data_IF_012737705852
#
_entry.id   IF_012737705852
#
_cell.length_a   1.000
_cell.length_b   1.000
_cell.length_c   1.000
_cell.angle_alpha   90.00
_cell.angle_beta   90.00
_cell.angle_gamma   90.00
#
_symmetry.space_group_name_H-M   'P 1'
#
loop_
_entity.id
_entity.type
_entity.pdbx_description
1 polymer ?
#
# COMPACT_ATOMS: atom_id res chain seq x y z
N UNK A 1 -12.88 7.71 11.59
CA UNK A 1 -12.22 6.04 12.18
C UNK A 1 -12.28 7.16 13.45
N UNK A 2 -11.30 5.92 14.70
CA UNK A 2 -11.09 6.31 15.88
C UNK A 2 -9.40 5.67 16.16
N UNK A 3 -8.61 6.00 17.01
CA UNK A 3 -7.40 5.76 17.27
C UNK A 3 -7.21 4.74 17.37
N UNK A 4 -8.28 3.59 17.98
CA UNK A 4 -7.86 1.96 17.95
C UNK A 4 -7.86 1.33 16.40
N UNK A 5 -8.73 1.92 15.25
CA UNK A 5 -8.36 1.65 13.91
C UNK A 5 -7.29 1.96 13.12
N UNK A 6 -6.42 3.23 14.10
CA UNK A 6 -5.21 3.97 13.23
C UNK A 6 -4.23 3.18 14.14
N UNK A 7 -4.10 2.98 15.07
CA UNK A 7 -2.95 2.21 16.16
C UNK A 7 -2.84 0.31 15.16
N UNK A 8 -4.11 0.00 14.83
CA UNK A 8 -4.08 -1.07 14.32
C UNK A 8 -3.30 -1.34 12.95
N UNK A 9 -3.39 -0.01 11.89
CA UNK A 9 -2.93 -0.05 10.72
C UNK A 9 -1.56 -0.02 10.84
N UNK A 10 -1.39 1.19 12.02
CA UNK A 10 0.27 1.07 12.45
C UNK A 10 0.86 -0.19 12.86
N UNK A 11 0.38 -1.23 13.71
CA UNK A 11 0.83 -2.26 14.35
C UNK A 11 1.04 -3.21 12.73
N UNK A 12 0.31 -3.34 12.18
CA UNK A 12 0.76 -3.91 10.74
C UNK A 12 1.73 -3.45 9.94
N UNK A 13 1.68 -1.75 9.94
CA UNK A 13 2.78 -1.38 9.20
C UNK A 13 4.09 -1.83 9.97
N UNK A 14 3.95 -1.48 10.89
CA UNK A 14 5.17 -2.19 11.65
C UNK A 14 5.58 -3.36 11.70
N UNK A 15 4.74 -4.04 11.77
CA UNK A 15 5.00 -5.87 11.48
C UNK A 15 5.53 -6.14 9.91
N UNK A 16 4.81 -4.93 8.56
CA UNK A 16 5.24 -5.67 7.73
C UNK A 16 6.70 -5.14 7.21
N UNK A 17 6.71 -3.63 8.08
CA UNK A 17 8.48 -3.30 8.20
C UNK A 17 9.38 -4.30 8.65
N UNK A 18 9.28 -5.01 9.43
CA UNK A 18 10.17 -5.94 10.30
C UNK A 18 9.98 -7.11 9.51
N UNK A 19 8.88 -7.36 8.87
CA UNK A 19 9.23 -8.59 7.80
C UNK A 19 10.41 -8.59 6.69
N UNK A 20 10.67 -7.36 6.45
CA UNK A 20 11.40 -6.60 5.37
C UNK A 20 12.78 -6.52 5.73
N UNK A 21 12.93 -6.04 6.95
CA UNK A 21 14.25 -5.30 7.82
C UNK A 21 14.96 -7.16 8.01
N UNK A 22 13.67 -7.94 8.39
CA UNK A 22 14.49 -9.66 9.40
C UNK A 22 15.20 -9.98 7.92
N UNK A 23 14.77 -9.90 6.67
CA UNK A 23 15.11 -10.34 5.51
C UNK A 23 16.28 -10.02 4.63
N UNK A 24 16.38 -8.25 5.11
CA UNK A 24 17.66 -7.61 4.77
C UNK A 24 18.88 -8.22 5.50
N UNK A 25 18.65 -8.34 6.83
CA UNK A 25 20.20 -9.08 7.21
C UNK A 25 20.52 -10.07 6.33
N UNK A 26 20.10 -10.56 5.37
CA UNK A 26 20.87 -12.15 4.58
C UNK A 26 21.58 -11.27 3.43
N UNK A 27 21.14 -10.20 3.01
CA UNK A 27 22.27 -9.35 1.84
C UNK A 27 23.53 -9.10 2.51
N UNK A 28 24.29 -9.14 1.79
CA UNK A 28 26.00 -8.61 1.57
C UNK A 28 25.74 -6.80 1.80
N UNK A 29 27.07 -6.43 2.27
CA UNK A 29 27.07 -4.96 1.98
C UNK A 29 26.99 -4.52 0.73
N UNK A 30 27.46 -4.64 -0.37
CA UNK A 30 27.50 -4.64 -2.04
C UNK A 30 26.19 -5.01 -2.60
N UNK A 31 25.25 -5.95 -2.05
CA UNK A 31 24.01 -6.00 -2.51
C UNK A 31 22.82 -5.12 -1.89
N UNK A 32 23.06 -4.64 -0.39
CA UNK A 32 22.56 -3.56 -0.15
C UNK A 32 22.55 -2.40 -0.79
N UNK A 33 23.51 -2.11 -1.32
CA UNK A 33 24.15 -1.03 -2.29
C UNK A 33 24.28 -0.47 -3.48
N UNK A 34 24.01 -2.14 -3.98
CA UNK A 34 23.61 -2.83 -5.83
C UNK A 34 22.31 -1.33 -6.23
N UNK A 35 23.08 -1.06 -7.43
CA UNK A 35 22.28 0.20 -8.03
C UNK A 35 20.95 -0.66 -8.81
N UNK A 36 20.26 0.10 -8.80
CA UNK A 36 18.82 -0.37 -9.53
C UNK A 36 18.30 0.15 -9.81
N UNK A 37 17.18 0.37 -10.76
CA UNK A 37 16.17 1.55 -11.30
C UNK A 37 14.91 1.67 -10.79
N UNK A 38 14.41 0.91 -9.60
CA UNK A 38 13.69 1.54 -8.48
C UNK A 38 13.37 2.39 -7.89
N UNK A 39 12.70 3.00 -7.58
CA UNK A 39 12.70 4.57 -6.61
C UNK A 39 13.96 5.35 -6.34
N UNK A 40 14.63 4.50 -5.49
CA UNK A 40 15.55 5.39 -4.46
C UNK A 40 16.84 5.11 -5.05
N UNK A 41 17.68 3.97 -5.67
CA UNK A 41 18.56 3.78 -6.68
C UNK A 41 19.65 2.97 -5.92
N UNK A 42 18.77 2.17 -4.29
CA UNK A 42 19.16 1.07 -3.69
C UNK A 42 18.22 0.23 -2.71
N UNK A 43 18.57 -0.56 -2.55
CA UNK A 43 17.45 -1.52 -1.99
C UNK A 43 17.65 -0.67 -0.45
N UNK A 44 18.87 -0.60 0.31
CA UNK A 44 19.57 0.42 1.33
C UNK A 44 18.71 1.73 1.24
N UNK A 45 18.75 2.94 -0.17
CA UNK A 45 17.99 3.89 -0.43
C UNK A 45 16.22 3.32 -0.17
N UNK A 46 15.54 2.37 -0.56
CA UNK A 46 13.99 2.50 -0.51
C UNK A 46 13.82 2.36 1.09
N UNK A 47 14.84 1.29 1.56
CA UNK A 47 14.91 1.53 3.12
C UNK A 47 14.86 2.54 4.17
N UNK A 48 16.22 3.92 3.58
CA UNK A 48 15.94 4.96 4.37
C UNK A 48 15.15 5.80 3.83
N UNK A 49 14.62 5.61 2.70
CA UNK A 49 13.39 6.96 2.08
C UNK A 49 12.04 6.43 2.68
N UNK A 50 11.89 4.92 3.30
CA UNK A 50 10.40 4.96 3.72
C UNK A 50 10.41 5.31 5.23
N UNK A 51 11.53 5.18 6.18
CA UNK A 51 11.68 5.82 7.57
C UNK A 51 12.06 7.00 7.27
N UNK A 52 12.63 7.63 6.78
CA UNK A 52 13.08 9.02 6.66
C UNK A 52 12.21 10.06 6.26
N UNK A 53 10.60 9.12 5.13
CA UNK A 53 9.62 9.73 5.06
C UNK A 53 8.65 10.15 6.52
N UNK A 54 8.86 8.35 6.67
CA UNK A 54 7.52 8.62 7.81
C UNK A 54 8.22 9.38 9.15
N UNK A 55 9.78 9.74 9.40
CA UNK A 55 9.86 10.63 10.34
C UNK A 55 9.79 11.95 10.52
N UNK A 56 9.74 12.70 8.75
CA UNK A 56 9.58 14.00 8.30
C UNK A 56 8.25 14.25 8.45
N UNK A 57 7.08 13.14 8.15
CA UNK A 57 5.54 13.44 8.76
C UNK A 57 5.36 13.40 10.03
N UNK A 58 6.22 12.86 11.04
CA UNK A 58 5.91 12.70 12.29
C UNK A 58 6.36 13.84 13.00
N UNK A 59 7.43 14.52 12.48
CA UNK A 59 8.07 16.01 13.08
C UNK A 59 6.79 16.73 13.00
N UNK A 60 6.17 16.72 11.76
CA UNK A 60 5.29 17.55 11.17
C UNK A 60 3.78 17.59 12.01
N UNK A 61 3.39 16.21 11.57
CA UNK A 61 2.31 16.20 12.59
C UNK A 61 2.33 16.17 13.91
N UNK A 62 3.22 16.11 14.44
CA UNK A 62 3.48 16.55 15.75
C UNK A 62 4.32 17.42 16.58
N UNK A 63 4.55 18.74 15.93
CA UNK A 63 5.63 19.37 15.98
C UNK A 63 6.75 19.31 16.66
N UNK A 64 7.36 18.44 15.97
CA UNK A 64 8.43 17.40 17.01
C UNK A 64 9.64 18.06 16.14
N UNK A 65 11.43 18.21 16.23
CA UNK A 65 12.16 18.12 15.55
C UNK A 65 11.94 17.45 14.34
N UNK A 66 13.07 17.87 13.69
CA UNK A 66 13.36 16.60 12.42
C UNK A 66 14.70 16.28 12.91
N UNK A 67 14.75 14.66 12.94
CA UNK A 67 15.52 14.13 13.16
C UNK A 67 16.14 13.25 12.46
N UNK A 68 17.78 13.60 12.26
CA UNK A 68 18.58 12.91 10.69
C UNK A 68 17.93 13.37 9.53
N UNK A 69 18.40 12.31 8.17
CA UNK A 69 17.97 13.07 7.02
C UNK A 69 18.67 11.55 6.54
N UNK A 70 18.04 12.01 5.06
CA UNK A 70 18.62 10.24 4.00
C UNK A 70 20.17 10.52 3.61
N UNK A 71 21.17 10.65 4.40
CA UNK A 71 22.52 10.60 3.92
C UNK A 71 22.50 8.90 4.26
N UNK A 72 22.89 8.17 2.82
CA UNK A 72 23.10 6.52 2.75
C UNK A 72 24.38 6.41 4.20
N UNK A 73 25.41 7.14 4.73
CA UNK A 73 27.06 7.09 5.00
C UNK A 73 25.96 6.92 6.63
N UNK A 74 24.72 7.58 6.78
CA UNK A 74 24.47 7.72 8.08
C UNK A 74 23.79 6.21 8.62
N UNK A 75 23.51 5.31 7.34
CA UNK A 75 23.07 3.64 7.82
C UNK A 75 24.02 2.89 6.84
N UNK A 76 25.15 2.67 8.07
CA UNK A 76 26.21 1.85 6.96
C UNK A 76 26.11 0.22 6.72
N UNK A 77 25.06 -0.11 7.51
CA UNK A 77 24.32 -1.22 7.13
C UNK A 77 22.91 -1.63 8.21
N UNK A 78 22.53 -2.76 7.37
CA UNK A 78 20.79 -3.27 8.03
C UNK A 78 21.31 -2.74 9.93
N UNK A 79 21.46 -2.74 10.87
CA UNK A 79 21.66 -3.09 12.51
C UNK A 79 21.43 -1.45 13.04
N UNK A 80 22.32 -0.70 11.63
CA UNK A 80 22.17 0.68 12.01
C UNK A 80 20.85 1.17 11.19
N UNK A 81 20.21 0.54 10.71
CA UNK A 81 18.79 1.19 10.32
C UNK A 81 17.67 0.86 11.03
N UNK A 82 17.96 -0.63 11.71
CA UNK A 82 16.88 -0.75 12.52
C UNK A 82 17.00 -0.85 13.87
N UNK A 83 18.17 0.33 14.33
CA UNK A 83 18.38 0.89 15.08
C UNK A 83 17.33 2.01 15.47
N UNK A 84 17.72 2.84 14.18
CA UNK A 84 17.43 4.09 13.87
C UNK A 84 15.28 3.61 13.65
N UNK A 85 15.00 2.68 13.14
CA UNK A 85 13.89 2.59 12.87
C UNK A 85 12.97 2.49 14.12
N UNK A 86 13.55 1.92 15.00
CA UNK A 86 12.71 1.57 16.37
C UNK A 86 12.76 3.15 16.94
N UNK A 87 13.78 3.77 17.03
CA UNK A 87 13.57 5.25 17.52
C UNK A 87 12.22 5.80 17.14
N UNK A 88 11.99 5.36 15.35
CA UNK A 88 11.32 6.43 15.05
C UNK A 88 10.09 5.42 15.43
N UNK A 89 9.67 4.34 15.57
CA UNK A 89 8.45 3.38 15.68
C UNK A 89 7.95 3.87 17.80
N UNK A 90 9.18 4.11 18.09
CA UNK A 90 8.92 4.50 19.65
C UNK A 90 8.42 5.64 19.77
N UNK A 91 8.62 6.75 18.85
CA UNK A 91 8.66 8.16 18.80
C UNK A 91 6.80 8.17 18.41
N UNK A 92 6.85 7.73 17.11
CA UNK A 92 5.38 7.24 16.40
C UNK A 92 4.05 6.95 17.70
N UNK A 93 4.34 5.29 18.31
CA UNK A 93 3.76 4.63 18.78
C UNK A 93 3.25 6.58 20.56
N UNK A 94 4.52 6.71 21.02
CA UNK A 94 4.65 7.46 22.43
C UNK A 94 3.18 8.77 21.37
N UNK A 95 3.61 9.31 20.11
CA UNK A 95 2.53 10.07 19.89
C UNK A 95 0.81 9.22 19.32
N UNK A 96 1.40 8.55 18.81
CA UNK A 96 -0.23 8.09 19.01
C UNK A 96 -1.01 7.70 20.45
N UNK A 97 -0.34 7.73 21.15
CA UNK A 97 -1.01 7.30 22.77
C UNK A 97 -1.45 8.15 23.16
N UNK A 98 -0.49 9.43 23.32
CA UNK A 98 -1.20 11.09 23.48
C UNK A 98 -2.25 11.81 22.72
N UNK A 99 -2.43 11.33 21.49
CA UNK A 99 -3.28 11.43 21.12
C UNK A 99 -5.13 11.48 21.40
N UNK A 100 -5.99 12.42 21.84
CA UNK A 100 -7.73 12.33 21.33
C UNK A 100 -8.10 11.54 20.09
N UNK A 101 -9.04 11.43 20.29
CA UNK A 101 -9.95 11.36 18.79
C UNK A 101 -10.04 12.45 18.45
N UNK A 102 -10.41 13.50 19.10
CA UNK A 102 -10.74 14.56 18.39
C UNK A 102 -9.57 15.40 17.78
N UNK A 103 -8.28 14.78 17.75
CA UNK A 103 -7.24 15.23 17.55
C UNK A 103 -7.11 14.74 15.79
N UNK A 104 -7.76 13.95 15.09
CA UNK A 104 -7.93 12.82 14.36
C UNK A 104 -8.05 14.10 13.06
N UNK A 105 -9.52 14.81 13.64
CA UNK A 105 -10.07 15.85 12.98
C UNK A 105 -8.90 17.08 12.37
N UNK A 106 -8.15 17.26 13.27
CA UNK A 106 -7.05 18.25 13.03
C UNK A 106 -6.65 18.36 11.89
N UNK A 107 -6.48 19.53 10.97
CA UNK A 107 -6.00 20.24 9.62
C UNK A 107 -4.83 20.76 9.66
N UNK A 108 -4.37 20.55 8.46
CA UNK A 108 -2.93 20.79 7.90
C UNK A 108 -2.95 21.59 6.58
N UNK A 109 -1.86 22.14 6.73
CA UNK A 109 -1.74 23.33 5.25
C UNK A 109 -0.64 23.10 4.72
N UNK A 110 -0.56 23.08 3.63
CA UNK A 110 1.25 22.61 3.39
C UNK A 110 0.96 23.47 2.02
N UNK A 111 2.01 24.58 1.56
CA UNK A 111 2.46 24.66 0.34
C UNK A 111 3.43 23.80 -0.11
N UNK A 112 3.93 23.36 -1.38
CA UNK A 112 4.95 22.89 -2.26
C UNK A 112 4.67 23.04 -3.81
N UNK A 113 5.54 23.77 -4.29
CA UNK A 113 6.03 24.10 -5.54
C UNK A 113 4.62 24.60 -5.94
N UNK A 114 4.25 25.95 -5.44
CA UNK A 114 2.69 26.56 -6.12
C UNK A 114 1.24 25.91 -5.94
N UNK A 115 1.44 24.73 -5.22
CA UNK A 115 0.32 24.09 -4.36
C UNK A 115 -0.14 24.06 -3.17
N UNK A 116 -1.17 24.18 -2.97
CA UNK A 116 -1.56 24.36 -1.29
C UNK A 116 -2.09 22.57 -0.97
N UNK A 117 -1.64 22.05 -0.41
CA UNK A 117 -2.52 20.60 0.19
C UNK A 117 -3.28 20.82 1.67
N UNK A 118 -4.51 20.96 1.57
CA UNK A 118 -5.17 20.94 3.00
C UNK A 118 -5.66 19.51 3.34
N UNK A 119 -5.04 19.11 4.39
CA UNK A 119 -5.78 17.77 4.51
C UNK A 119 -5.73 17.45 5.96
N UNK A 120 -6.35 16.57 6.83
CA UNK A 120 -7.05 16.03 8.04
C UNK A 120 -5.57 15.19 8.42
N UNK A 121 -5.93 15.27 10.08
CA UNK A 121 -4.68 14.48 10.51
C UNK A 121 -4.93 12.80 9.99
N UNK A 122 -6.21 12.51 10.07
CA UNK A 122 -6.36 11.33 9.51
C UNK A 122 -6.21 10.62 8.22
N UNK A 123 -6.12 12.03 7.82
CA UNK A 123 -5.58 11.40 5.85
C UNK A 123 -3.78 11.73 5.82
N UNK A 124 -3.45 12.19 7.06
CA UNK A 124 -1.76 12.08 6.41
C UNK A 124 -1.67 10.75 7.01
N UNK A 125 -2.07 10.17 8.33
CA UNK A 125 -1.76 9.17 9.09
C UNK A 125 -1.91 7.88 8.20
N UNK A 126 -3.18 8.28 7.18
CA UNK A 126 -3.71 6.68 6.48
C UNK A 126 -2.46 6.58 5.00
N UNK A 127 -2.09 8.37 4.68
CA UNK A 127 -1.02 8.45 3.57
C UNK A 127 0.40 7.71 3.86
N UNK A 128 0.63 7.41 5.57
CA UNK A 128 1.73 7.09 6.16
C UNK A 128 2.08 5.66 5.86
N UNK A 129 0.89 5.02 6.00
CA UNK A 129 0.59 3.60 5.78
C UNK A 129 0.58 2.74 4.41
N UNK A 130 -0.34 3.70 3.27
CA UNK A 130 -0.31 3.88 1.95
C UNK A 130 1.53 3.65 1.16
N UNK A 131 1.99 5.06 1.33
CA UNK A 131 3.40 5.36 1.14
C UNK A 131 4.46 4.28 1.40
N UNK A 132 4.39 3.68 2.78
CA UNK A 132 5.06 2.56 3.20
C UNK A 132 4.92 0.88 2.73
N UNK A 133 3.32 0.81 2.34
CA UNK A 133 3.30 0.07 1.34
C UNK A 133 3.91 0.18 0.12
N UNK A 134 3.86 1.14 -0.44
CA UNK A 134 3.98 1.15 -2.14
C UNK A 134 5.40 0.77 -1.79
N UNK A 135 6.57 1.80 -1.40
CA UNK A 135 8.06 1.66 -1.51
C UNK A 135 8.59 0.61 -0.98
N UNK A 136 7.88 -0.65 0.37
CA UNK A 136 7.81 -1.86 0.64
C UNK A 136 8.07 -2.72 -0.41
N UNK A 137 7.15 -2.77 -1.14
CA UNK A 137 6.83 -3.40 -2.24
C UNK A 137 7.56 -3.20 -3.45
N UNK A 138 8.29 -2.36 -3.26
CA UNK A 138 9.91 -2.26 -4.25
C UNK A 138 10.86 -2.61 -3.78
N UNK A 139 11.02 -2.21 -2.10
CA UNK A 139 12.04 -3.38 -1.66
C UNK A 139 11.96 -4.63 -1.45
N UNK A 140 10.97 -5.27 -1.32
CA UNK A 140 10.30 -6.73 -1.79
C UNK A 140 10.14 -7.48 -2.84
N UNK A 141 10.58 -6.93 -3.61
CA UNK A 141 10.94 -7.06 -5.04
C UNK A 141 12.44 -7.18 -5.08
N UNK A 142 13.15 -5.99 -4.95
CA UNK A 142 14.74 -6.69 -4.60
C UNK A 142 14.87 -7.19 -4.23
N UNK A 143 14.82 -8.02 -2.86
CA UNK A 143 14.77 -9.01 -1.49
C UNK A 143 14.33 -10.05 -2.92
N UNK A 144 13.49 -10.19 -3.53
CA UNK A 144 13.03 -11.73 -3.90
C UNK A 144 14.06 -11.64 -5.07
N UNK A 145 14.45 -10.64 -6.20
CA UNK A 145 15.85 -10.77 -6.84
C UNK A 145 16.66 -11.48 -6.48
N UNK A 146 17.17 -11.15 -4.87
CA UNK A 146 18.38 -11.80 -4.52
C UNK A 146 18.02 -13.19 -3.54
N UNK A 147 16.97 -13.42 -4.21
CA UNK A 147 16.66 -14.87 -3.37
C UNK A 147 16.06 -14.88 -2.20
N UNK A 148 16.37 -13.63 -1.20
CA UNK A 148 15.40 -13.59 -0.06
C UNK A 148 13.95 -12.91 0.75
N UNK A 149 13.43 -13.51 -0.06
CA UNK A 149 12.01 -12.93 -0.27
C UNK A 149 11.08 -12.94 1.01
N UNK A 150 10.61 -11.74 1.67
CA UNK A 150 9.88 -11.57 2.47
C UNK A 150 8.65 -12.23 3.14
N UNK A 151 7.99 -12.79 2.12
CA UNK A 151 7.10 -13.79 2.07
C UNK A 151 6.03 -12.54 1.80
N UNK A 152 4.51 -13.03 2.50
CA UNK A 152 3.36 -12.52 1.75
C UNK A 152 3.18 -11.47 3.28
N UNK A 153 3.40 -9.95 2.52
CA UNK A 153 2.83 -8.80 3.19
C UNK A 153 1.82 -8.59 3.94
N UNK A 154 0.72 -8.94 3.37
CA UNK A 154 -0.70 -9.00 3.04
C UNK A 154 -1.38 -8.92 4.70
N UNK A 155 -2.72 -7.73 5.09
CA UNK A 155 -3.05 -7.64 6.25
C UNK A 155 -3.84 -9.16 6.88
N UNK A 156 -4.31 -9.61 5.72
CA UNK A 156 -4.97 -11.26 6.21
C UNK A 156 -4.08 -11.65 6.93
N UNK A 157 -2.98 -11.89 6.61
CA UNK A 157 -1.63 -12.40 6.85
C UNK A 157 -1.41 -12.09 8.33
N UNK A 158 -1.05 -10.45 8.10
CA UNK A 158 -1.16 -10.34 9.89
C UNK A 158 -2.08 -10.56 10.91
N UNK A 159 -3.20 -10.68 10.09
CA UNK A 159 -4.79 -10.90 11.12
C UNK A 159 -4.69 -12.51 11.75
N UNK A 160 -3.81 -13.00 10.70
CA UNK A 160 -3.98 -14.55 11.01
C UNK A 160 -3.20 -14.69 11.34
N UNK A 161 -2.15 -13.90 11.89
CA UNK A 161 -0.76 -14.69 12.57
C UNK A 161 -0.33 -13.97 13.68
N UNK A 162 -0.92 -13.12 13.58
CA UNK A 162 -0.74 -11.95 15.34
C UNK A 162 -2.18 -11.52 15.54
N UNK A 163 -2.97 -12.31 15.30
CA UNK A 163 -4.73 -12.28 15.86
C UNK A 163 -4.56 -11.16 16.92
N UNK A 164 -4.81 -9.63 16.49
CA UNK A 164 -4.67 -8.49 16.96
C UNK A 164 -5.87 -8.22 17.23
N UNK A 165 -5.81 -7.75 18.84
CA UNK A 165 -7.43 -7.79 19.17
C UNK A 165 -8.28 -6.22 18.24
N UNK A 166 -9.15 -7.29 17.95
CA UNK A 166 -10.33 -5.77 17.47
C UNK A 166 -11.13 -5.11 17.87
N UNK A 167 -11.32 -5.34 18.97
CA UNK A 167 -12.21 -4.59 19.55
C UNK A 167 -12.28 -3.65 20.07
N UNK A 168 -13.00 -2.65 19.59
CA UNK A 168 -13.24 -0.97 19.74
C UNK A 168 -12.72 -0.37 18.97
N UNK A 169 -12.34 -1.02 17.83
CA UNK A 169 -11.44 -0.45 16.21
C UNK A 169 -13.05 0.43 15.77
N UNK A 170 -12.89 1.21 15.21
CA UNK A 170 -14.14 1.60 14.09
C UNK A 170 -13.48 2.20 13.28
N UNK A 171 -13.81 1.91 11.75
CA UNK A 171 -13.42 2.47 10.42
C UNK A 171 -14.65 3.34 10.40
N UNK A 172 -14.17 4.44 9.66
CA UNK A 172 -15.28 4.99 8.97
C UNK A 172 -15.28 5.23 7.85
N UNK A 173 -16.74 5.39 6.81
CA UNK A 173 -17.50 4.63 5.53
C UNK A 173 -16.35 5.51 4.72
N UNK A 174 -16.71 7.10 4.91
CA UNK A 174 -16.22 8.14 4.44
C UNK A 174 -14.03 7.91 4.22
N UNK A 175 -13.46 7.50 5.13
CA UNK A 175 -11.99 6.90 5.02
C UNK A 175 -11.68 5.97 3.48
N UNK A 176 -12.79 4.85 4.12
CA UNK A 176 -12.56 3.38 2.92
C UNK A 176 -13.06 4.52 1.47
N UNK A 177 -13.92 4.86 1.43
CA UNK A 177 -14.68 6.12 -0.56
C UNK A 177 -13.70 6.60 -0.29
N UNK A 178 -12.93 7.61 0.81
CA UNK A 178 -11.79 8.08 0.00
C UNK A 178 -10.15 7.04 -0.71
N UNK A 179 -10.40 5.90 0.33
CA UNK A 179 -9.00 5.08 -0.36
C UNK A 179 -9.55 4.68 -1.61
N UNK A 180 -10.87 4.47 -2.14
CA UNK A 180 -11.29 3.46 -3.04
C UNK A 180 -11.25 4.61 -4.27
N UNK A 181 -11.48 6.39 -4.10
CA UNK A 181 -11.32 6.72 -4.88
C UNK A 181 -9.72 7.66 -5.16
N UNK A 182 -9.48 6.98 -4.53
CA UNK A 182 -7.62 6.78 -4.65
C UNK A 182 -7.21 5.59 -5.91
N UNK A 183 -7.90 4.61 -5.37
CA UNK A 183 -7.29 2.93 -5.74
C UNK A 183 -7.66 3.72 -7.95
N UNK A 184 -8.68 3.93 -7.47
CA UNK A 184 -9.47 4.22 -9.35
C UNK A 184 -8.52 5.27 -9.63
N UNK A 185 -8.23 6.32 -9.00
CA UNK A 185 -7.54 7.11 -10.04
C UNK A 185 -5.83 7.12 -9.77
N UNK A 186 -5.23 6.42 -9.03
CA UNK A 186 -4.04 5.27 -8.92
C UNK A 186 -3.97 4.05 -10.62
N UNK A 187 -5.22 3.41 -10.53
CA UNK A 187 -5.20 2.62 -11.19
C UNK A 187 -4.97 3.27 -12.66
N UNK A 188 -6.03 4.49 -12.99
CA UNK A 188 -6.37 5.00 -13.92
C UNK A 188 -5.12 5.63 -14.75
N UNK A 189 -3.93 6.14 -13.80
CA UNK A 189 -2.38 6.29 -14.26
C UNK A 189 -1.58 5.24 -14.23
N UNK A 190 -1.35 4.25 -14.09
CA UNK A 190 -0.83 2.76 -14.60
C UNK A 190 -1.36 2.48 -15.88
N UNK A 191 -2.67 2.66 -16.34
CA UNK A 191 -3.75 2.22 -17.49
C UNK A 191 -2.93 3.24 -18.50
N UNK A 192 -2.70 4.53 -18.30
CA UNK A 192 -2.36 5.25 -19.26
C UNK A 192 -1.70 5.21 -19.88
N UNK A 193 0.03 4.91 -19.21
CA UNK A 193 0.96 4.15 -19.20
C UNK A 193 1.31 2.82 -19.65
N UNK A 194 0.60 2.08 -19.48
CA UNK A 194 0.73 0.49 -19.54
C UNK A 194 -0.08 0.59 -21.34
N UNK A 195 -1.01 1.28 -21.44
CA UNK A 195 -1.27 1.50 -22.72
C UNK A 195 -1.13 2.06 -23.98
N UNK A 196 0.04 2.17 -24.02
CA UNK A 196 1.24 2.94 -24.44
C UNK A 196 2.40 1.78 -24.91
N UNK A 197 2.26 0.07 -24.54
CA UNK A 197 3.23 0.04 -24.14
C UNK A 197 2.91 -1.42 -25.69
N UNK A 198 3.46 -2.24 -26.65
CA UNK A 198 2.97 -3.25 -26.90
C UNK A 198 2.97 -4.65 -25.57
N UNK A 199 1.92 -5.66 -26.31
CA UNK A 199 1.67 -7.18 -26.11
C UNK A 199 2.85 -7.51 -25.77
N UNK A 200 4.27 -7.36 -26.20
CA UNK A 200 5.19 -7.90 -26.03
C UNK A 200 6.32 -7.41 -24.94
N UNK A 201 6.04 -6.02 -24.43
CA UNK A 201 6.43 -5.48 -23.56
C UNK A 201 6.02 -5.39 -22.12
N UNK A 202 4.75 -5.57 -22.52
CA UNK A 202 3.73 -6.05 -21.35
C UNK A 202 3.39 -7.32 -20.55
N UNK A 203 3.99 -8.02 -21.26
CA UNK A 203 4.08 -10.13 -21.18
C UNK A 203 5.65 -10.05 -20.81
N UNK A 204 6.59 -9.22 -21.05
CA UNK A 204 7.88 -9.54 -20.67
C UNK A 204 8.01 -10.20 -19.79
N UNK A 205 8.40 -11.25 -19.41
CA UNK A 205 8.79 -12.53 -17.85
C UNK A 205 10.21 -11.23 -17.07
N UNK A 206 9.38 -11.26 -15.82
CA UNK A 206 10.24 -10.84 -14.82
C UNK A 206 10.26 -12.03 -13.30
N UNK A 207 11.22 -11.91 -12.83
CA UNK A 207 11.50 -13.03 -11.41
C UNK A 207 10.66 -12.34 -10.41
N UNK A 208 9.89 -11.79 -10.76
CA UNK A 208 8.85 -10.88 -9.17
C UNK A 208 7.34 -11.12 -9.27
N UNK A 209 6.55 -10.98 -8.54
CA UNK A 209 4.84 -10.78 -8.12
C UNK A 209 4.21 -11.62 -9.17
N UNK A 210 3.97 -11.38 -10.44
CA UNK A 210 2.88 -12.26 -11.46
C UNK A 210 3.67 -12.86 -12.43
N UNK A 211 5.16 -12.34 -12.74
CA UNK A 211 5.77 -12.86 -13.71
C UNK A 211 5.89 -11.93 -14.88
N UNK A 212 4.60 -10.89 -15.27
CA UNK A 212 4.91 -9.98 -16.20
C UNK A 212 4.26 -8.80 -15.83
N UNK A 213 4.22 -7.61 -16.16
CA UNK A 213 3.31 -6.25 -16.12
C UNK A 213 1.75 -6.64 -16.32
N UNK A 214 1.71 -7.31 -17.52
CA UNK A 214 0.21 -8.13 -17.92
C UNK A 214 -0.62 -8.57 -16.78
N UNK A 215 0.38 -9.91 -16.49
CA UNK A 215 0.31 -10.71 -15.47
C UNK A 215 -0.53 -10.16 -13.85
N UNK A 216 0.53 -8.99 -13.48
CA UNK A 216 0.31 -8.17 -12.05
C UNK A 216 -1.25 -7.22 -12.57
N UNK A 217 -1.53 -6.37 -13.49
CA UNK A 217 -2.42 -6.34 -13.98
C UNK A 217 -3.98 -6.79 -13.76
N UNK A 218 -3.76 -7.93 -14.77
CA UNK A 218 -4.66 -9.13 -14.39
C UNK A 218 -4.72 -9.43 -13.03
N UNK A 219 -4.17 -9.69 -12.35
CA UNK A 219 -4.32 -9.87 -11.08
C UNK A 219 -4.87 -9.05 -9.87
N UNK A 220 -4.49 -7.89 -10.25
CA UNK A 220 -5.11 -6.47 -9.68
C UNK A 220 -6.46 -7.04 -9.73
N UNK A 221 -7.04 -6.71 -11.23
CA UNK A 221 -8.19 -6.85 -11.62
C UNK A 221 -9.26 -7.99 -10.70
N UNK A 222 -8.63 -8.94 -11.46
CA UNK A 222 -8.77 -9.97 -10.18
C UNK A 222 -9.15 -10.49 -9.14
N UNK A 223 -8.33 -9.78 -7.92
CA UNK A 223 -8.79 -9.45 -6.26
C UNK A 223 -9.72 -8.33 -6.12
N UNK A 224 -9.59 -7.59 -7.15
CA UNK A 224 -11.37 -6.46 -6.94
C UNK A 224 -12.06 -7.22 -7.11
N UNK A 225 -12.12 -7.73 -8.27
CA UNK A 225 -13.57 -8.83 -8.59
C UNK A 225 -13.69 -9.75 -7.51
N UNK A 226 -12.71 -10.45 -7.22
CA UNK A 226 -13.45 -11.82 -6.37
C UNK A 226 -13.46 -11.56 -4.55
N UNK A 227 -12.73 -10.64 -4.49
CA UNK A 227 -12.86 -10.09 -3.27
C UNK A 227 -14.69 -9.15 -2.89
N UNK A 228 -15.01 -8.45 -3.73
CA UNK A 228 -16.36 -7.87 -4.40
C UNK A 228 -17.31 -8.80 -4.06
N UNK A 229 -17.24 -10.02 -4.56
CA UNK A 229 -18.45 -11.37 -4.43
C UNK A 229 -17.64 -11.60 -3.47
N UNK A 230 -16.82 -12.14 -2.96
CA UNK A 230 -16.44 -12.45 -1.57
C UNK A 230 -17.79 -11.68 -0.55
N UNK A 231 -17.25 -10.59 -0.86
CA UNK A 231 -17.79 -9.59 0.79
C UNK A 231 -19.51 -9.20 0.24
N UNK A 232 -19.93 -9.82 -0.65
CA UNK A 232 -20.93 -9.87 -0.96
C UNK A 232 -21.84 -11.09 -0.33
N UNK A 233 -20.96 -12.15 -0.39
CA UNK A 233 -21.59 -13.68 -0.28
C UNK A 233 -21.77 -14.28 -1.66
N UNK A 234 -21.51 -13.78 -3.04
CA UNK A 234 -21.86 -14.40 -3.60
C UNK A 234 -21.05 -15.70 -3.60
N UNK A 235 -21.89 -16.92 -3.83
CA UNK A 235 -21.49 -18.38 -3.98
C UNK A 235 -21.55 -19.21 -4.80
N UNK A 236 -20.65 -18.32 -6.15
CA UNK A 236 -20.05 -18.45 -7.56
C UNK A 236 -19.29 -17.91 -8.28
N UNK A 237 -17.98 -17.47 -7.38
CA UNK A 237 -17.21 -16.69 -8.21
C UNK A 237 -16.29 -17.48 -8.98
N UNK A 238 -16.48 -17.40 -10.08
CA UNK A 238 -15.00 -17.65 -11.20
C UNK A 238 -14.68 -16.78 -11.14
N UNK A 239 -13.04 -16.98 -10.70
CA UNK A 239 -11.91 -16.09 -10.94
C UNK A 239 -11.25 -15.59 -12.07
N UNK A 240 -10.63 -14.37 -12.57
CA UNK A 240 -10.46 -13.78 -13.56
C UNK A 240 -8.82 -14.20 -14.00
N UNK A 241 -8.79 -15.14 -14.93
CA UNK A 241 -7.02 -15.18 -15.27
C UNK A 241 -6.78 -14.57 -16.22
N UNK A 242 -5.58 -14.15 -16.41
CA UNK A 242 -4.61 -13.40 -17.58
C UNK A 242 -4.87 -14.01 -18.67
N UNK A 243 -5.17 -15.43 -18.80
CA UNK A 243 -5.66 -15.76 -20.26
C UNK A 243 -7.19 -15.69 -20.59
N UNK A 244 -7.93 -14.56 -20.21
CA UNK A 244 -9.37 -14.24 -20.57
C UNK A 244 -9.38 -12.64 -21.19
N UNK A 245 -7.90 -11.99 -20.73
CA UNK A 245 -7.39 -10.91 -21.91
C UNK A 245 -6.82 -11.24 -22.58
N UNK A 246 -7.00 -10.84 -24.51
CA UNK A 246 -6.12 -10.81 -25.34
C UNK A 246 -5.28 -9.23 -25.65
N UNK A 247 -5.96 -8.22 -25.26
CA UNK A 247 -4.62 -7.25 -25.07
C UNK A 247 -5.16 -6.16 -23.66
N UNK A 248 -4.00 -5.54 -23.68
CA UNK A 248 -4.30 -4.69 -22.69
C UNK A 248 -5.81 -3.89 -22.78
N UNK A 249 -5.82 -3.30 -23.62
CA UNK A 249 -7.33 -2.51 -23.59
C UNK A 249 -8.75 -3.41 -23.17
N UNK A 250 -8.67 -4.90 -23.86
CA UNK A 250 -9.70 -5.70 -23.21
C UNK A 250 -9.60 -5.58 -21.49
N UNK A 251 -8.49 -5.68 -20.99
CA UNK A 251 -8.10 -5.64 -19.84
C UNK A 251 -8.78 -4.43 -19.24
N UNK A 252 -8.06 -3.55 -19.75
CA UNK A 252 -8.96 -1.99 -19.56
C UNK A 252 -10.35 -2.21 -19.32
N UNK A 253 -11.26 -2.40 -20.00
CA UNK A 253 -12.58 -2.35 -20.61
C UNK A 253 -13.00 -3.35 -19.27
N UNK A 254 -12.94 -4.33 -19.07
CA UNK A 254 -13.24 -5.12 -17.70
C UNK A 254 -13.12 -4.64 -16.51
N UNK A 255 -11.77 -4.15 -16.55
CA UNK A 255 -11.96 -3.23 -15.65
C UNK A 255 -12.82 -2.39 -14.86
N UNK A 256 -12.80 -0.87 -16.25
CA UNK A 256 -14.11 0.23 -15.91
C UNK A 256 -14.80 -0.32 -15.56
N UNK A 257 -15.68 -1.31 -16.04
CA UNK A 257 -16.70 -2.42 -15.44
C UNK A 257 -16.96 -3.33 -14.16
N UNK A 258 -15.73 -3.30 -13.53
CA UNK A 258 -15.41 -3.80 -12.03
C UNK A 258 -15.01 -2.64 -11.27
N UNK A 259 -14.63 -1.46 -11.74
CA UNK A 259 -14.77 0.13 -10.91
C UNK A 259 -15.99 0.23 -10.58
N UNK A 260 -16.89 0.41 -11.67
CA UNK A 260 -18.35 0.89 -11.52
C UNK A 260 -19.48 -0.23 -10.50
N UNK A 261 -18.25 -1.30 -10.36
CA UNK A 261 -19.19 -2.35 -9.41
C UNK A 261 -18.68 -2.13 -8.08
N UNK A 262 -17.48 -2.09 -8.13
CA UNK A 262 -16.68 -1.86 -6.55
C UNK A 262 -17.05 -0.49 -6.09
N UNK A 263 -17.44 0.69 -6.80
CA UNK A 263 -17.76 1.73 -6.67
C UNK A 263 -19.22 1.55 -6.26
N UNK A 264 -19.80 0.96 -7.10
CA UNK A 264 -21.17 0.80 -6.32
C UNK A 264 -21.46 0.24 -5.16
N UNK A 265 -20.48 -0.90 -5.18
CA UNK A 265 -20.79 -1.49 -3.50
C UNK A 265 -20.35 -0.68 -2.30
N UNK A 266 -18.85 0.26 -2.43
CA UNK A 266 -17.95 0.87 -1.60
C UNK A 266 -19.17 1.75 -0.98
N UNK A 267 -19.58 2.48 -2.29
CA UNK A 267 -21.07 3.33 -1.46
C UNK A 267 -22.07 2.97 -1.23
N UNK A 268 -22.93 1.72 -1.43
CA UNK A 268 -23.93 1.45 -0.58
C UNK A 268 -23.63 1.07 0.85
N UNK A 269 -22.26 1.38 1.29
CA UNK A 269 -22.57 0.73 3.00
C UNK A 269 -22.45 2.00 3.63
N UNK A 270 -22.51 2.18 5.01
CA UNK A 270 -22.26 2.98 6.18
C UNK A 270 -21.44 2.70 6.98
N UNK A 271 -21.22 3.46 8.13
CA UNK A 271 -20.29 3.57 9.42
C UNK A 271 -20.60 1.89 10.06
N UNK A 272 -21.76 1.26 10.27
CA UNK A 272 -22.15 0.20 10.94
C UNK A 272 -22.08 -0.90 10.19
N UNK A 273 -21.41 -0.77 8.97
CA UNK A 273 -21.03 -2.17 8.21
C UNK A 273 -19.64 -2.49 8.09
N UNK A 274 -18.93 -1.58 8.49
CA UNK A 274 -17.63 -1.43 8.52
C UNK A 274 -17.38 -2.47 10.16
N UNK A 275 -18.10 -2.90 11.05
CA UNK A 275 -17.53 -3.86 12.09
C UNK A 275 -18.64 -5.50 11.47
N UNK A 276 -18.86 -5.09 10.50
CA UNK A 276 -20.08 -6.39 9.72
C UNK A 276 -19.00 -7.59 9.81
N UNK A 277 -18.99 -8.92 9.98
CA UNK A 277 -18.42 -9.98 9.80
C UNK A 277 -18.25 -10.74 8.01
N UNK A 278 -17.65 -10.81 7.93
CA UNK A 278 -17.35 -11.98 6.32
C UNK A 278 -17.06 -12.91 7.09
N UNK A 279 -18.03 -14.22 6.45
CA UNK A 279 -17.11 -15.68 6.35
C UNK A 279 -16.94 -16.14 5.53
N UNK A 280 -15.66 -17.38 5.88
CA UNK A 280 -14.96 -18.08 4.37
C UNK A 280 -15.43 -19.62 4.74
N UNK A 281 -15.07 -20.41 3.99
CA UNK A 281 -15.12 -21.56 4.16
C UNK A 281 -14.13 -22.05 3.17
N UNK A 282 -13.01 -22.34 3.17
CA UNK A 282 -11.57 -22.42 2.28
C UNK A 282 -11.37 -24.12 2.45
N UNK A 283 -11.46 -24.90 2.24
CA UNK A 283 -10.67 -26.15 2.32
C UNK A 283 -10.53 -26.60 3.41
N UNK A 284 -11.66 -26.29 4.30
CA UNK A 284 -11.35 -27.03 5.32
C UNK A 284 -11.51 -25.97 6.77
N UNK A 285 -10.75 -24.69 5.65
CA UNK A 285 -10.62 -23.44 7.28
C UNK A 285 -11.65 -22.68 7.03
N UNK A 286 -12.27 -22.52 8.23
CA UNK A 286 -13.06 -22.10 8.60
C UNK A 286 -13.11 -20.65 9.04
N UNK A 287 -13.60 -18.95 9.05
CA UNK A 287 -13.15 -18.02 9.68
C UNK A 287 -14.18 -17.13 9.40
N UNK A 288 -13.47 -15.68 9.75
CA UNK A 288 -14.49 -14.43 9.57
C UNK A 288 -13.30 -13.53 9.66
N UNK A 289 -13.40 -12.61 8.92
CA UNK A 289 -12.61 -10.87 8.53
C UNK A 289 -13.65 -10.18 9.00
N UNK A 290 -13.21 -9.17 9.35
CA UNK A 290 -14.16 -7.79 9.88
C UNK A 290 -14.08 -6.89 8.27
N UNK A 291 -15.21 -7.02 7.76
CA UNK A 291 -15.29 -5.74 6.75
C UNK A 291 -14.30 -4.99 6.32
N UNK A 292 -14.14 -3.68 7.33
CA UNK A 292 -13.11 -2.47 6.93
C UNK A 292 -12.02 -3.27 6.96
N UNK A 293 -11.75 -4.37 7.59
CA UNK A 293 -10.07 -5.32 7.57
C UNK A 293 -9.82 -5.28 5.87
N UNK A 294 -10.98 -6.32 5.32
CA UNK A 294 -10.73 -6.39 3.65
C UNK A 294 -10.84 -5.43 3.00
N UNK A 295 -11.86 -4.67 2.86
CA UNK A 295 -11.99 -3.33 2.29
C UNK A 295 -10.75 -2.72 2.29
N UNK A 296 -9.68 -2.14 3.40
CA UNK A 296 -8.46 -1.48 3.67
C UNK A 296 -7.52 -2.65 2.73
N UNK A 297 -7.46 -3.85 2.74
CA UNK A 297 -6.64 -5.05 2.48
C UNK A 297 -6.58 -4.99 1.23
N UNK A 298 -7.96 -4.44 0.27
CA UNK A 298 -8.17 -4.83 -1.28
C UNK A 298 -6.81 -3.33 -1.97
N UNK A 299 -7.17 -2.06 -1.42
CA UNK A 299 -6.53 -1.18 -2.10
C UNK A 299 -5.29 -1.42 -1.68
N UNK A 300 -4.47 -1.66 -0.23
CA UNK A 300 -3.36 -1.85 -0.40
C UNK A 300 -2.36 -3.13 -1.03
N UNK A 301 -3.57 -4.23 -1.00
CA UNK A 301 -2.76 -5.03 -2.26
C UNK A 301 -2.57 -4.41 -3.38
N UNK A 302 -3.54 -3.89 -3.74
CA UNK A 302 -3.56 -3.53 -4.93
C UNK A 302 -2.40 -1.88 -5.58
N UNK A 303 -2.23 -1.44 -3.99
CA UNK A 303 -0.40 -0.40 -4.57
C UNK A 303 -0.06 -0.89 -4.19
N UNK A 304 0.49 -2.56 -3.63
CA UNK A 304 1.47 -2.88 -3.61
C UNK A 304 1.79 -3.65 -5.17
N UNK A 305 1.11 -4.21 -6.10
CA UNK A 305 1.51 -4.79 -7.13
C UNK A 305 1.44 -3.37 -8.40
N UNK A 306 0.61 -2.32 -7.71
CA UNK A 306 0.83 -1.30 -8.64
C UNK A 306 2.18 -0.48 -8.52
N UNK A 307 2.86 -0.27 -7.34
CA UNK A 307 3.99 -0.02 -7.41
C UNK A 307 5.29 -0.86 -8.16
N UNK A 308 5.06 -2.47 -8.07
CA UNK A 308 5.55 -3.46 -9.26
C UNK A 308 4.81 -2.48 -10.87
N UNK A 309 4.31 -2.32 -11.14
CA UNK A 309 4.04 -2.34 -12.65
C UNK A 309 4.49 -0.61 -12.71
N UNK A 310 4.53 0.08 -11.89
CA UNK A 310 4.87 2.08 -11.93
C UNK A 310 7.02 1.80 -12.60
N UNK A 311 7.42 1.04 -11.51
CA UNK A 311 8.35 0.77 -11.56
C UNK A 311 8.68 -0.21 -12.74
N UNK A 312 7.87 -0.97 -13.16
CA UNK A 312 8.18 -1.60 -14.96
C UNK A 312 8.22 -0.67 -15.87
N UNK A 313 7.13 0.08 -15.80
CA UNK A 313 6.59 1.21 -17.08
C UNK A 313 7.88 2.73 -16.91
N UNK A 314 8.72 2.44 -15.68
CA UNK A 314 9.99 3.34 -15.38
C UNK A 314 10.82 3.35 -16.23
N UNK A 315 11.43 1.79 -15.97
CA UNK A 315 12.13 0.95 -17.17
C UNK A 315 11.97 1.18 -18.33
N UNK A 316 11.01 1.20 -19.01
CA UNK A 316 10.46 1.31 -20.37
C UNK A 316 10.13 2.57 -21.08
N UNK A 317 10.82 3.60 -19.87
CA UNK A 317 10.95 5.29 -20.08
C UNK A 317 9.92 5.54 -20.34
N UNK A 318 8.24 5.13 -19.43
CA UNK A 318 6.77 5.30 -19.30
C UNK A 318 6.26 5.48 -18.04
N UNK A 319 7.18 6.16 -17.00
CA UNK A 319 6.64 6.31 -15.50
C UNK A 319 5.13 6.74 -15.33
N UNK A 320 4.31 6.55 -14.55
CA UNK A 320 3.22 6.60 -14.43
C UNK A 320 2.79 8.37 -13.57
N UNK A 321 4.24 9.19 -13.20
CA UNK A 321 4.58 9.89 -12.49
C UNK A 321 4.29 9.53 -11.35
N UNK A 322 3.82 10.86 -10.02
CA UNK A 322 3.37 10.97 -8.90
C UNK A 322 2.16 9.78 -8.48
N UNK A 323 2.34 8.82 -8.27
CA UNK A 323 1.03 8.28 -7.96
C UNK A 323 0.65 7.85 -6.33
N UNK A 324 1.20 8.96 -5.48
CA UNK A 324 0.98 9.12 -3.85
C UNK A 324 -0.16 9.56 -3.74
N UNK A 325 -1.14 9.15 -2.43
CA UNK A 325 -1.78 9.83 -1.86
C UNK A 325 -2.13 11.37 -1.68
N UNK A 326 -0.55 11.63 -1.12
CA UNK A 326 -0.99 13.15 -1.21
C UNK A 326 -1.18 13.94 -2.30
N UNK A 327 -0.47 13.27 -3.27
CA UNK A 327 -0.55 13.97 -5.13
C UNK A 327 -2.58 14.11 -5.26
N UNK A 328 -3.07 12.84 -5.00
CA UNK A 328 -4.28 12.60 -5.48
C UNK A 328 -4.94 13.48 -4.41
N UNK A 329 -4.90 13.79 -3.05
CA UNK A 329 -5.54 14.67 -2.60
C UNK A 329 -5.29 16.47 -2.68
N UNK A 330 -4.58 16.48 -3.58
CA UNK A 330 -3.88 18.02 -3.80
C UNK A 330 -4.45 18.27 -5.01
N UNK A 331 -4.73 17.31 -5.77
CA UNK A 331 -5.87 17.54 -7.11
C UNK A 331 -7.56 17.09 -7.32
N UNK A 332 -7.99 16.51 -5.64
CA UNK A 332 -8.99 16.54 -5.03
C UNK A 332 -9.83 17.88 -5.03
N UNK A 333 -8.95 18.35 -4.14
CA UNK A 333 -9.29 19.39 -3.42
C UNK A 333 -8.81 20.89 -4.32
N UNK A 334 -8.32 20.78 -5.51
CA UNK A 334 -8.57 21.65 -6.61
C UNK A 334 -9.89 22.12 -7.72
#
# INVERSE_FOLDING_TARGET
MNLAAVKFLFAYNNWANQRILTQAVELKPDELRAENSLGWGSFLGGLAHIMVAESLWVSRLFDEPVVGGFELDNYPDVAALQERWAQEQARLSRNLNAMSEGDLARSFTRERAGKTLSIRLWQALLHLVNHGTQHRAECAAILTGFGHSPGNLDMTVYIGQQKPDSAGQQMSIAAIQLLYAYNEWANARIFKQAAKLEMSQLRQANDHGWGSMFGALAHILDAEYGWRHFLKHDADVKWLEESDFADCHALQARWAEENVQLQRFVNSLNDADMQRRVYYDSEGDRGSHILWHCLWHLVNHGTQHRAECAALLTDLGHSPGDVDFTVFLSQASS
#
